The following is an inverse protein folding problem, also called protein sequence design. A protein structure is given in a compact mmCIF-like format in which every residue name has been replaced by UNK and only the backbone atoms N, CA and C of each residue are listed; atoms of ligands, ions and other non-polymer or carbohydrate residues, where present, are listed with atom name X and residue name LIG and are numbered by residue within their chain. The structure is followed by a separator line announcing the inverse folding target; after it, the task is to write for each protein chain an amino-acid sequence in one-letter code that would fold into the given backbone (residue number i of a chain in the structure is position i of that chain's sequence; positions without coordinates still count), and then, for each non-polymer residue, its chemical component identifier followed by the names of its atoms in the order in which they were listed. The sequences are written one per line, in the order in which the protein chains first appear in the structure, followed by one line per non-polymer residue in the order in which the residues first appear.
data_IF_535251387250
#
_entry.id   IF_535251387250
#
_cell.length_a   1.000
_cell.length_b   1.000
_cell.length_c   1.000
_cell.angle_alpha   90.00
_cell.angle_beta   90.00
_cell.angle_gamma   90.00
#
_symmetry.space_group_name_H-M   'P 1'
#
loop_
_entity.id
_entity.type
_entity.pdbx_description
1 polymer ?
#
# COMPACT_ATOMS: atom_id res chain seq x y z
N UNK A 1 -14.44 -10.14 9.07
CA UNK A 1 -13.60 -9.45 8.36
C UNK A 1 -14.95 -8.02 8.66
N UNK A 2 -13.71 -7.02 9.20
CA UNK A 2 -14.34 -5.43 9.46
C UNK A 2 -14.59 -4.78 8.20
N UNK A 3 -15.57 -3.84 8.37
CA UNK A 3 -15.07 -2.50 7.03
C UNK A 3 -14.76 -1.54 7.38
N UNK A 4 -14.47 -0.13 6.36
CA UNK A 4 -13.99 1.00 6.62
C UNK A 4 -14.62 1.42 5.61
N UNK A 5 -15.12 2.99 5.75
CA UNK A 5 -15.37 3.37 4.68
C UNK A 5 -13.92 4.10 3.67
N UNK A 6 -13.92 3.82 2.48
CA UNK A 6 -13.18 4.46 2.02
C UNK A 6 -13.08 5.81 1.31
N UNK A 7 -12.79 7.08 2.09
CA UNK A 7 -12.82 8.43 2.00
C UNK A 7 -14.33 8.94 1.27
N UNK A 8 -14.37 9.92 0.79
CA UNK A 8 -14.79 10.16 0.01
C UNK A 8 -15.83 9.66 -1.28
N UNK A 9 -15.32 7.97 -1.50
CA UNK A 9 -15.62 7.28 -2.14
C UNK A 9 -16.73 6.68 -2.36
N UNK A 10 -17.37 6.77 -0.75
CA UNK A 10 -18.42 5.31 -0.49
C UNK A 10 -18.61 4.24 -0.18
N UNK A 11 -17.09 3.50 -0.77
CA UNK A 11 -16.82 2.30 -0.90
C UNK A 11 -16.65 1.77 0.35
N UNK A 12 -17.39 0.48 0.97
CA UNK A 12 -17.21 -0.16 2.22
C UNK A 12 -15.99 -0.94 1.99
N UNK A 13 -14.45 -0.89 2.33
CA UNK A 13 -13.88 -1.42 1.99
C UNK A 13 -12.84 -2.77 3.62
N UNK A 14 -12.28 -4.01 2.73
CA UNK A 14 -12.23 -4.62 4.51
C UNK A 14 -11.15 -4.18 4.86
N UNK A 15 -10.75 -3.79 6.26
CA UNK A 15 -9.78 -3.24 6.78
C UNK A 15 -8.43 -4.03 6.35
N UNK A 16 -8.33 -5.51 5.73
CA UNK A 16 -7.24 -5.52 4.57
C UNK A 16 -7.90 -6.14 3.66
N UNK A 17 -6.14 -5.59 2.66
CA UNK A 17 -6.70 -5.52 0.95
C UNK A 17 -5.67 -6.51 0.57
N UNK A 18 -5.95 -7.13 -0.44
CA UNK A 18 -4.94 -7.88 -1.34
C UNK A 18 -3.68 -6.91 -1.80
N UNK A 19 -2.57 -7.21 -1.45
CA UNK A 19 -1.58 -6.95 -2.61
C UNK A 19 -1.21 -8.14 -3.39
N UNK A 20 -1.30 -7.68 -4.89
CA UNK A 20 -0.86 -8.78 -5.70
C UNK A 20 -0.10 -8.66 -6.71
N UNK A 21 1.31 -7.85 -5.71
CA UNK A 21 2.85 -7.80 -6.70
C UNK A 21 3.54 -9.01 -6.96
N UNK A 22 3.17 -10.11 -6.34
CA UNK A 22 4.17 -11.35 -6.56
C UNK A 22 3.15 -12.52 -6.68
N UNK A 23 3.73 -13.47 -7.10
CA UNK A 23 3.28 -15.20 -6.97
C UNK A 23 2.44 -16.02 -8.13
N UNK A 24 1.99 -14.63 -9.00
CA UNK A 24 0.94 -14.41 -10.37
C UNK A 24 1.75 -15.46 -10.87
N UNK A 25 2.91 -15.09 -11.49
CA UNK A 25 3.98 -15.72 -12.62
C UNK A 25 4.81 -16.95 -12.04
N UNK A 26 4.97 -17.13 -10.80
CA UNK A 26 5.41 -18.20 -10.27
C UNK A 26 4.45 -19.73 -10.30
N UNK A 27 3.24 -19.26 -10.03
CA UNK A 27 2.36 -20.47 -9.77
C UNK A 27 0.69 -19.68 -9.72
N UNK A 28 0.81 -19.60 -11.00
CA UNK A 28 -0.51 -18.94 -11.24
C UNK A 28 -1.90 -19.64 -10.72
N UNK A 29 -2.39 -20.79 -10.17
CA UNK A 29 -3.15 -21.94 -10.29
C UNK A 29 -3.32 -21.59 -8.86
N UNK A 30 -2.03 -21.48 -7.93
CA UNK A 30 -2.27 -21.45 -6.13
C UNK A 30 -2.33 -19.53 -6.30
N UNK A 31 -1.97 -18.84 -6.74
CA UNK A 31 -2.39 -17.35 -7.04
C UNK A 31 -3.41 -17.07 -7.08
N UNK A 32 -4.47 -18.15 -7.97
CA UNK A 32 -5.74 -17.69 -8.12
C UNK A 32 -6.59 -18.73 -6.55
N UNK A 33 -6.46 -19.63 -6.40
CA UNK A 33 -6.63 -20.38 -5.44
C UNK A 33 -6.93 -19.07 -3.66
N UNK A 34 -5.32 -18.53 -3.79
CA UNK A 34 -5.25 -17.38 -2.56
C UNK A 34 -6.07 -16.47 -2.53
N UNK A 35 -6.34 -16.36 -4.14
CA UNK A 35 -7.44 -15.00 -4.51
C UNK A 35 -9.03 -15.31 -4.23
N UNK A 36 -9.10 -16.44 -4.32
CA UNK A 36 -10.53 -17.10 -3.94
C UNK A 36 -10.73 -16.95 -2.36
N UNK A 37 -9.60 -17.69 -1.35
CA UNK A 37 -9.71 -17.69 0.21
C UNK A 37 -9.79 -16.37 0.47
N UNK A 38 -9.18 -15.40 0.02
CA UNK A 38 -9.29 -14.05 0.56
C UNK A 38 -10.65 -13.50 0.10
N UNK A 39 -11.34 -13.68 -0.77
CA UNK A 39 -12.45 -12.95 -1.00
C UNK A 39 -13.08 -13.82 -0.30
N UNK A 40 -13.63 -15.22 0.12
CA UNK A 40 -13.94 -16.17 1.12
C UNK A 40 -13.95 -15.79 2.43
N UNK A 41 -12.84 -15.18 2.18
CA UNK A 41 -12.57 -14.34 4.22
C UNK A 41 -13.20 -13.07 4.27
N UNK A 42 -13.62 -12.45 3.08
CA UNK A 42 -14.47 -11.30 3.20
C UNK A 42 -13.68 -10.35 3.31
N UNK A 43 -12.57 -10.34 2.71
CA UNK A 43 -11.80 -9.18 1.66
C UNK A 43 -12.47 -8.88 0.23
N UNK A 44 -12.31 -7.75 0.19
CA UNK A 44 -13.34 -7.36 -1.15
C UNK A 44 -12.89 -5.88 -1.93
N UNK A 45 -11.21 -6.02 -1.33
CA UNK A 45 -10.43 -4.65 -2.11
C UNK A 45 -9.24 -5.59 -2.56
N UNK A 46 -8.63 -5.92 -4.03
CA UNK A 46 -7.51 -6.02 -4.33
C UNK A 46 -6.90 -4.87 -5.06
N UNK A 47 -5.10 -5.26 -5.01
CA UNK A 47 -4.50 -4.13 -5.08
C UNK A 47 -3.59 -4.79 -6.26
N UNK A 48 -3.07 -4.21 -7.99
CA UNK A 48 -2.45 -4.80 -8.39
C UNK A 48 -2.16 -3.90 -9.29
N UNK A 49 -1.32 -3.90 -10.23
CA UNK A 49 -0.65 -2.86 -11.36
C UNK A 49 -0.45 -3.39 -12.40
N UNK A 50 -0.20 -2.99 -14.03
CA UNK A 50 0.50 -3.30 -14.79
C UNK A 50 1.88 -3.88 -14.97
N UNK A 51 2.54 -2.89 -14.07
CA UNK A 51 4.03 -2.85 -13.91
C UNK A 51 4.35 -4.20 -13.13
N UNK A 52 3.22 -5.33 -12.51
CA UNK A 52 3.80 -5.94 -11.70
C UNK A 52 3.39 -7.25 -11.90
N UNK A 53 4.80 -7.79 -12.39
CA UNK A 53 5.08 -9.41 -13.15
C UNK A 53 5.13 -8.78 -14.89
N UNK A 54 5.42 -7.88 -14.92
CA UNK A 54 5.07 -7.30 -16.47
C UNK A 54 3.20 -7.76 -17.29
N UNK A 55 2.62 -7.57 -15.96
CA UNK A 55 0.83 -7.23 -16.46
C UNK A 55 0.65 -8.80 -15.78
N UNK A 56 1.21 -10.07 -15.72
CA UNK A 56 0.96 -11.50 -15.47
C UNK A 56 0.22 -11.14 -14.14
N UNK A 57 0.17 -10.31 -12.93
CA UNK A 57 -0.59 -10.34 -12.13
C UNK A 57 -1.86 -9.87 -12.50
N UNK A 58 -2.38 -8.83 -13.39
CA UNK A 58 -3.61 -8.45 -13.80
C UNK A 58 -4.16 -9.63 -14.47
N UNK A 59 -3.33 -10.46 -15.24
CA UNK A 59 -4.00 -11.49 -15.98
C UNK A 59 -4.50 -12.91 -15.71
N UNK A 60 -3.63 -13.14 -14.59
CA UNK A 60 -4.04 -13.93 -13.39
C UNK A 60 -5.31 -13.94 -13.04
N UNK A 61 -4.98 -12.54 -12.20
CA UNK A 61 -6.13 -12.06 -11.21
C UNK A 61 -7.76 -11.70 -12.27
N UNK A 62 -7.34 -11.02 -13.39
CA UNK A 62 -8.74 -11.43 -14.41
C UNK A 62 -9.08 -12.29 -14.02
N UNK A 63 -8.36 -14.07 -14.35
CA UNK A 63 -9.57 -14.93 -14.56
C UNK A 63 -9.99 -15.11 -13.62
N UNK A 64 -9.39 -15.03 -12.01
CA UNK A 64 -9.58 -15.77 -10.87
C UNK A 64 -11.20 -14.86 -10.41
N UNK A 65 -11.48 -13.33 -11.11
CA UNK A 65 -12.00 -13.12 -10.76
C UNK A 65 -13.75 -12.75 -11.88
N UNK A 66 -13.19 -13.74 -12.59
CA UNK A 66 -14.36 -13.89 -13.57
C UNK A 66 -16.02 -14.01 -12.80
N UNK A 67 -17.07 -12.84 -13.16
CA UNK A 67 -17.88 -13.42 -12.27
C UNK A 67 -18.18 -12.74 -11.00
N UNK A 68 -17.38 -12.52 -10.51
CA UNK A 68 -16.71 -11.44 -9.02
C UNK A 68 -16.89 -10.07 -9.20
N UNK A 69 -17.84 -9.28 -9.69
CA UNK A 69 -18.47 -8.11 -10.02
C UNK A 69 -18.58 -7.60 -8.72
N UNK A 70 -18.35 -8.29 -6.46
CA UNK A 70 -18.81 -7.83 -5.52
C UNK A 70 -17.22 -7.34 -5.34
N UNK A 71 -16.32 -7.86 -6.06
CA UNK A 71 -14.76 -7.66 -5.19
C UNK A 71 -14.01 -6.28 -6.26
N UNK A 72 -13.50 -5.28 -5.21
CA UNK A 72 -13.23 -3.85 -5.67
C UNK A 72 -11.55 -4.14 -6.71
N UNK A 73 -11.45 -3.44 -7.45
CA UNK A 73 -9.82 -3.46 -8.01
C UNK A 73 -9.09 -2.32 -7.92
N UNK A 74 -8.14 -2.37 -7.79
CA UNK A 74 -7.36 -1.24 -7.54
C UNK A 74 -6.19 -1.22 -8.20
N UNK A 75 -5.85 -0.63 -9.77
CA UNK A 75 -4.67 -0.81 -10.33
C UNK A 75 -3.97 0.66 -10.88
N UNK A 76 -2.61 0.94 -11.42
CA UNK A 76 -1.70 1.81 -11.19
C UNK A 76 -1.43 1.84 -12.94
N UNK A 77 -1.12 3.17 -13.07
CA UNK A 77 -0.56 3.80 -14.18
C UNK A 77 1.02 4.20 -13.48
N UNK A 78 2.19 3.79 -14.28
CA UNK A 78 3.76 4.44 -13.96
C UNK A 78 4.18 5.24 -14.76
N UNK A 79 4.44 6.42 -14.42
CA UNK A 79 4.58 7.10 -15.28
C UNK A 79 6.33 7.31 -15.42
N UNK A 80 6.68 6.59 -15.20
CA UNK A 80 8.63 6.17 -15.17
C UNK A 80 8.82 4.74 -16.53
N UNK A 81 9.86 5.02 -16.63
CA UNK A 81 10.69 4.09 -17.34
C UNK A 81 11.02 2.39 -16.89
N UNK A 82 11.46 2.72 -15.51
CA UNK A 82 11.50 1.49 -14.69
C UNK A 82 11.49 1.64 -13.46
N UNK A 83 11.36 0.64 -12.41
CA UNK A 83 11.34 0.55 -11.00
C UNK A 83 12.75 1.39 -10.46
N UNK A 84 13.74 1.96 -11.09
CA UNK A 84 14.81 2.15 -10.14
C UNK A 84 14.49 3.80 -9.57
N UNK A 85 15.38 3.87 -8.78
CA UNK A 85 14.93 4.94 -7.92
C UNK A 85 15.42 6.47 -8.55
N UNK A 86 15.82 6.28 -9.82
CA UNK A 86 16.39 7.38 -10.42
C UNK A 86 15.91 7.30 -11.88
N UNK A 87 14.92 6.45 -12.39
CA UNK A 87 14.08 6.26 -13.25
C UNK A 87 12.99 7.66 -13.84
N UNK A 88 13.46 7.59 -15.53
CA UNK A 88 13.02 8.82 -16.03
C UNK A 88 11.61 8.83 -16.23
N UNK A 89 11.26 10.47 -15.97
CA UNK A 89 9.47 10.90 -16.07
C UNK A 89 9.35 10.49 -17.52
N UNK A 90 8.26 9.60 -18.08
CA UNK A 90 8.08 9.62 -19.28
C UNK A 90 6.77 9.66 -19.43
N UNK A 91 5.65 9.47 -18.61
CA UNK A 91 4.33 10.01 -18.81
C UNK A 91 3.68 10.71 -19.72
N UNK A 92 2.79 10.15 -20.52
CA UNK A 92 2.27 10.63 -20.77
C UNK A 92 0.41 10.58 -21.68
N UNK A 93 -0.27 11.62 -21.76
CA UNK A 93 -1.67 10.81 -21.63
C UNK A 93 -2.11 9.81 -22.29
N UNK A 94 -1.37 9.66 -23.59
CA UNK A 94 -1.67 8.41 -24.45
C UNK A 94 -1.32 7.23 -23.61
N UNK A 95 -0.20 7.25 -23.65
CA UNK A 95 0.68 5.96 -22.59
C UNK A 95 -0.45 5.87 -21.52
N UNK A 96 -1.26 6.73 -20.93
CA UNK A 96 -1.92 6.43 -19.57
C UNK A 96 -2.93 5.69 -20.16
N UNK A 97 -3.51 6.48 -21.32
CA UNK A 97 -4.89 5.72 -21.71
C UNK A 97 -4.72 4.17 -22.03
N UNK A 98 -3.44 4.21 -23.27
CA UNK A 98 -3.61 2.72 -23.62
C UNK A 98 -2.84 1.75 -22.14
N UNK A 99 -2.16 2.32 -21.31
CA UNK A 99 -2.06 1.64 -20.12
C UNK A 99 -3.17 1.16 -19.60
N UNK A 100 -4.33 2.01 -19.52
CA UNK A 100 -5.82 1.29 -18.69
C UNK A 100 -6.39 0.59 -19.19
N UNK A 101 -6.29 0.67 -20.54
CA UNK A 101 -7.11 -0.26 -21.38
C UNK A 101 -6.59 -1.43 -21.35
N UNK A 102 -5.28 -1.49 -21.54
CA UNK A 102 -4.66 -2.63 -21.11
C UNK A 102 -4.75 -3.47 -20.23
N UNK A 103 -4.63 -2.64 -18.66
CA UNK A 103 -5.24 -3.35 -17.64
C UNK A 103 -6.75 -3.70 -17.36
N UNK A 104 -7.65 -3.06 -18.26
CA UNK A 104 -9.02 -3.46 -18.01
C UNK A 104 -8.99 -5.02 -18.96
N UNK A 105 -8.49 -5.04 -20.41
CA UNK A 105 -7.97 -6.22 -20.88
C UNK A 105 -8.18 -7.56 -19.99
N UNK A 106 -6.62 -7.38 -19.58
CA UNK A 106 -5.88 -8.35 -18.11
C UNK A 106 -7.01 -8.75 -17.36
N UNK A 107 -7.27 -7.78 -16.90
CA UNK A 107 -8.50 -7.82 -15.74
C UNK A 107 -9.68 -8.92 -15.96
N UNK A 108 -10.19 -8.71 -17.56
CA UNK A 108 -11.16 -8.88 -17.77
C UNK A 108 -12.56 -8.11 -17.59
N UNK A 109 -12.03 -6.72 -17.52
CA UNK A 109 -13.33 -5.96 -16.45
C UNK A 109 -13.27 -4.78 -18.06
N UNK A 110 -14.81 -4.08 -17.54
CA UNK A 110 -14.76 -2.94 -18.43
C UNK A 110 -14.71 -1.83 -17.39
N UNK A 111 -14.79 -1.67 -16.34
CA UNK A 111 -14.12 -0.94 -15.44
C UNK A 111 -12.99 -1.15 -14.34
N UNK A 112 -12.06 -0.25 -13.88
CA UNK A 112 -11.39 -0.40 -12.69
C UNK A 112 -12.72 0.05 -11.19
N UNK A 113 -12.28 -0.10 -10.49
CA UNK A 113 -12.52 0.77 -9.16
C UNK A 113 -12.26 2.10 -8.88
N UNK A 114 -10.30 1.80 -8.52
CA UNK A 114 -9.94 2.56 -8.17
C UNK A 114 -8.29 2.64 -9.32
N UNK A 115 -7.90 3.80 -9.82
CA UNK A 115 -6.86 3.90 -10.64
C UNK A 115 -5.95 4.86 -9.62
N UNK A 116 -4.67 4.29 -9.29
CA UNK A 116 -3.98 5.48 -9.28
C UNK A 116 -2.60 5.93 -10.33
N UNK A 117 -2.16 6.75 -9.43
CA UNK A 117 -0.53 7.24 -10.24
C UNK A 117 0.67 6.36 -9.69
N UNK A 118 1.15 5.95 -10.32
CA UNK A 118 2.37 4.86 -9.13
C UNK A 118 3.12 5.62 -9.13
N UNK A 119 3.35 5.83 -7.69
CA UNK A 119 4.68 5.70 -7.24
C UNK A 119 5.41 7.32 -7.58
N UNK A 120 4.12 8.26 -7.36
CA UNK A 120 5.03 9.50 -7.79
C UNK A 120 5.66 10.58 -6.06
N UNK A 121 7.12 10.38 -6.97
CA UNK A 121 8.29 10.59 -5.98
C UNK A 121 8.77 11.68 -5.78
N UNK A 122 8.69 12.91 -6.40
CA UNK A 122 8.51 13.98 -5.80
C UNK A 122 7.57 15.36 -5.88
N UNK A 123 7.57 16.47 -5.42
CA UNK A 123 6.79 17.57 -6.21
C UNK A 123 6.85 17.86 -7.53
N UNK A 124 7.75 18.11 -8.12
CA UNK A 124 8.44 18.08 -9.58
C UNK A 124 8.02 17.06 -10.15
N UNK A 125 7.76 15.87 -10.21
CA UNK A 125 7.06 14.67 -10.78
C UNK A 125 5.70 15.35 -10.68
N UNK A 126 4.70 15.11 -9.24
CA UNK A 126 3.42 15.95 -9.43
C UNK A 126 2.98 16.50 -10.30
N UNK A 127 3.84 17.99 -10.19
CA UNK A 127 3.38 19.03 -10.90
C UNK A 127 3.47 18.69 -12.46
N UNK A 128 4.28 17.84 -13.32
CA UNK A 128 4.34 17.44 -14.48
C UNK A 128 3.21 16.56 -14.51
N UNK A 129 3.06 15.53 -13.43
CA UNK A 129 1.53 14.61 -13.71
C UNK A 129 0.57 15.55 -13.73
N UNK A 130 0.38 16.63 -13.25
CA UNK A 130 -0.74 17.32 -12.97
C UNK A 130 -0.94 18.20 -14.22
N UNK A 131 -0.04 18.65 -14.97
CA UNK A 131 0.21 19.67 -15.91
C UNK A 131 0.81 19.05 -17.59
N UNK A 132 0.98 17.83 -17.48
CA UNK A 132 1.24 17.48 -18.81
C UNK A 132 -0.07 16.59 -19.60
N UNK A 133 -1.07 16.19 -18.74
CA UNK A 133 -1.97 15.92 -19.31
C UNK A 133 -2.48 14.70 -18.74
N UNK A 134 -1.51 13.72 -17.78
CA UNK A 134 -1.53 12.61 -17.24
C UNK A 134 -2.94 12.54 -16.31
N UNK A 135 -2.89 12.80 -15.61
CA UNK A 135 -4.35 13.90 -14.45
C UNK A 135 -5.69 14.10 -15.54
N UNK A 136 -5.60 14.79 -16.51
CA UNK A 136 -6.68 15.17 -17.27
C UNK A 136 -7.10 14.09 -17.63
N UNK A 137 -6.17 13.04 -18.33
CA UNK A 137 -6.56 11.64 -18.84
C UNK A 137 -7.10 10.54 -18.04
N UNK A 138 -6.56 10.88 -16.46
CA UNK A 138 -7.40 10.06 -15.63
C UNK A 138 -8.83 10.58 -15.29
N UNK A 139 -9.38 12.02 -15.71
CA UNK A 139 -10.62 12.23 -15.56
C UNK A 139 -11.01 12.17 -16.90
N UNK A 140 -10.83 11.66 -17.60
CA UNK A 140 -11.53 11.68 -19.21
C UNK A 140 -11.66 10.31 -18.97
N UNK A 141 -11.11 9.26 -18.29
CA UNK A 141 -11.11 8.31 -18.39
C UNK A 141 -12.73 7.68 -17.31
N UNK A 142 -12.51 8.43 -15.86
CA UNK A 142 -13.77 8.51 -15.08
C UNK A 142 -14.94 9.11 -15.51
N UNK A 143 -14.90 9.65 -16.44
CA UNK A 143 -16.02 10.29 -17.74
C UNK A 143 -16.66 9.78 -18.45
N UNK A 144 -15.76 8.67 -18.97
CA UNK A 144 -16.21 7.38 -20.05
C UNK A 144 -16.74 6.01 -19.17
N UNK A 145 -16.80 6.34 -17.61
CA UNK A 145 -16.56 5.28 -16.79
C UNK A 145 -15.82 4.16 -17.04
N UNK A 146 -14.43 4.53 -17.25
CA UNK A 146 -13.70 3.24 -17.69
C UNK A 146 -12.89 3.21 -16.24
N UNK A 147 -13.15 4.27 -15.22
CA UNK A 147 -12.54 4.47 -13.58
C UNK A 147 -13.50 5.24 -13.01
N UNK A 148 -13.68 4.26 -12.04
CA UNK A 148 -14.91 5.00 -10.80
C UNK A 148 -14.00 6.22 -9.88
N UNK A 149 -12.92 6.18 -9.54
CA UNK A 149 -12.08 6.77 -8.36
C UNK A 149 -10.79 6.65 -9.03
N UNK A 150 -9.68 8.00 -8.77
CA UNK A 150 -8.96 8.70 -9.04
C UNK A 150 -8.07 8.68 -7.85
N UNK A 151 -6.88 8.18 -7.89
CA UNK A 151 -5.79 8.72 -6.68
C UNK A 151 -4.69 8.34 -6.99
N UNK A 152 -3.60 8.51 -6.12
CA UNK A 152 -1.91 8.58 -6.15
C UNK A 152 -1.38 7.68 -5.25
N UNK A 153 -0.47 6.98 -5.55
CA UNK A 153 0.59 6.45 -4.88
C UNK A 153 1.71 7.30 -4.53
N UNK A 154 2.37 7.04 -3.30
CA UNK A 154 3.87 7.74 -3.45
C UNK A 154 4.60 6.63 -3.50
N UNK A 155 5.99 7.19 -3.57
CA UNK A 155 7.54 6.20 -3.10
C UNK A 155 8.10 7.10 -2.29
N UNK A 156 7.81 6.49 -1.10
CA UNK A 156 8.76 6.42 0.09
C UNK A 156 9.93 6.37 0.29
N UNK A 157 10.72 5.97 -0.91
CA UNK A 157 12.22 6.13 -0.82
C UNK A 157 12.51 7.67 -0.99
N UNK A 158 12.12 8.31 -1.65
CA UNK A 158 12.82 9.43 -1.89
C UNK A 158 11.73 10.66 -1.82
N UNK A 159 10.68 10.08 -0.76
CA UNK A 159 10.00 11.22 0.18
C UNK A 159 9.45 10.82 1.39
N UNK A 160 10.68 10.66 2.51
CA UNK A 160 10.24 10.28 3.63
C UNK A 160 9.58 10.87 4.79
N UNK A 161 9.33 12.38 4.23
CA UNK A 161 8.37 13.45 5.04
C UNK A 161 7.35 13.30 4.37
N UNK A 162 6.42 12.68 3.03
CA UNK A 162 5.84 12.36 2.40
C UNK A 162 4.78 13.93 2.00
N UNK A 163 6.10 14.49 1.41
CA UNK A 163 5.87 16.28 0.78
C UNK A 163 4.43 15.94 -0.29
N UNK A 164 4.96 14.95 -1.45
CA UNK A 164 3.97 14.34 -2.60
C UNK A 164 2.38 14.54 -2.19
N UNK A 165 2.10 14.12 -0.84
CA UNK A 165 0.98 13.38 -0.35
C UNK A 165 0.20 14.80 0.58
N UNK A 166 1.50 15.62 0.99
CA UNK A 166 0.77 16.29 1.65
C UNK A 166 0.29 17.87 1.08
N UNK A 167 1.08 17.33 -0.13
CA UNK A 167 0.26 18.57 -1.44
C UNK A 167 -0.90 18.22 -2.23
N UNK A 168 -0.81 16.85 -2.66
CA UNK A 168 -1.57 16.10 -3.21
C UNK A 168 -2.90 15.92 -2.34
N UNK A 169 -3.05 16.04 -1.10
CA UNK A 169 -4.44 15.73 -0.38
C UNK A 169 -5.44 17.12 -0.24
N UNK A 170 -4.52 17.79 0.05
CA UNK A 170 -5.68 19.05 0.23
C UNK A 170 -5.90 19.70 -1.18
N UNK A 171 -5.14 19.25 -2.41
CA UNK A 171 -6.00 20.00 -3.79
C UNK A 171 -7.10 19.22 -4.36
N UNK A 172 -7.80 18.46 -3.90
CA UNK A 172 -9.34 17.77 -4.20
C UNK A 172 -9.14 16.77 -5.51
N UNK A 173 -7.87 17.03 -6.04
CA UNK A 173 -7.51 16.01 -7.17
C UNK A 173 -7.95 14.66 -6.69
N UNK A 174 -7.73 14.09 -5.72
CA UNK A 174 -7.33 12.62 -5.65
C UNK A 174 -8.44 12.02 -4.36
N UNK A 175 -9.11 10.79 -4.92
CA UNK A 175 -10.32 10.39 -3.97
C UNK A 175 -9.60 9.44 -2.99
N UNK A 176 -8.49 8.89 -3.48
CA UNK A 176 -7.90 7.79 -2.58
C UNK A 176 -6.44 8.31 -2.85
N UNK A 177 -5.54 8.08 -1.81
CA UNK A 177 -3.97 8.16 -1.47
C UNK A 177 -3.49 6.57 -1.28
N UNK A 178 -2.26 6.17 -1.29
CA UNK A 178 -2.06 5.18 -1.07
C UNK A 178 -0.30 5.11 -0.62
N UNK A 179 -0.09 5.34 0.72
CA UNK A 179 1.11 5.79 1.42
C UNK A 179 1.58 4.82 2.26
N UNK A 180 2.80 4.80 2.76
CA UNK A 180 3.63 4.04 3.58
C UNK A 180 3.53 4.26 4.60
N UNK A 181 3.11 3.43 5.62
CA UNK A 181 2.96 3.33 7.49
C UNK A 181 3.19 2.14 7.64
N UNK A 182 4.33 1.93 8.68
CA UNK A 182 4.29 0.85 9.73
C UNK A 182 4.86 0.98 10.52
N UNK A 183 5.41 0.47 11.90
CA UNK A 183 5.81 0.88 13.13
C UNK A 183 7.12 0.99 13.21
N UNK A 184 8.10 0.87 12.23
CA UNK A 184 9.01 1.54 11.86
C UNK A 184 9.07 2.84 11.64
N UNK A 185 8.18 3.05 10.01
CA UNK A 185 8.08 4.28 9.12
C UNK A 185 6.62 4.94 9.75
N UNK A 186 6.60 6.30 10.55
CA UNK A 186 5.61 6.33 11.45
C UNK A 186 5.10 7.44 10.67
N UNK A 187 5.79 7.98 9.77
CA UNK A 187 5.99 10.05 9.38
C UNK A 187 4.11 10.15 9.13
N UNK A 188 3.99 9.26 7.93
CA UNK A 188 2.61 9.14 7.66
C UNK A 188 1.40 9.50 8.41
N UNK A 189 1.64 8.85 9.86
CA UNK A 189 0.61 8.86 10.90
C UNK A 189 -0.01 10.76 11.26
N UNK A 190 1.25 11.34 11.35
CA UNK A 190 1.42 12.85 11.47
C UNK A 190 0.98 13.41 10.99
N UNK A 191 2.12 13.47 9.53
CA UNK A 191 1.84 14.56 8.07
C UNK A 191 0.52 14.03 7.32
N UNK A 192 0.18 13.00 6.87
CA UNK A 192 -1.04 12.50 5.91
C UNK A 192 -2.59 12.10 6.73
N UNK A 193 -2.38 11.51 7.32
CA UNK A 193 -3.29 11.10 7.78
C UNK A 193 -4.55 11.59 8.25
N UNK A 194 -4.41 13.32 9.16
CA UNK A 194 -5.35 13.88 9.32
C UNK A 194 -5.46 14.78 8.58
N UNK A 195 -4.69 15.28 7.03
CA UNK A 195 -5.14 15.60 6.34
C UNK A 195 -6.17 14.89 5.59
N UNK A 196 -5.98 13.65 5.52
CA UNK A 196 -6.65 12.89 4.55
C UNK A 196 -8.16 12.63 5.03
N UNK A 197 -8.38 12.82 6.93
CA UNK A 197 -9.53 12.68 7.53
C UNK A 197 -10.44 13.94 7.53
N UNK A 198 -9.23 14.71 7.15
CA UNK A 198 -10.23 16.95 7.07
C UNK A 198 -10.44 16.90 5.70
N UNK A 199 -9.99 16.02 4.63
CA UNK A 199 -10.29 16.05 3.63
C UNK A 199 -10.90 15.17 3.02
N UNK A 200 -11.49 14.07 3.51
CA UNK A 200 -12.39 12.91 2.81
C UNK A 200 -11.81 12.14 2.23
N UNK A 201 -10.67 11.76 2.28
CA UNK A 201 -10.10 11.30 1.13
C UNK A 201 -9.53 9.94 1.70
N UNK A 202 -9.52 8.47 1.01
CA UNK A 202 -9.89 7.47 1.24
C UNK A 202 -8.14 6.83 1.33
N UNK A 203 -7.43 6.25 1.94
CA UNK A 203 -6.50 5.61 2.61
C UNK A 203 -6.19 4.22 2.29
N UNK A 204 -5.33 3.66 1.61
CA UNK A 204 -4.60 2.93 1.30
C UNK A 204 -3.20 2.24 1.99
N UNK A 205 -3.11 1.68 2.68
CA UNK A 205 -1.48 1.61 3.90
C UNK A 205 -0.66 0.55 2.73
N UNK A 206 0.31 0.92 2.05
CA UNK A 206 1.25 -0.30 1.65
C UNK A 206 2.07 -0.43 2.66
N UNK A 207 3.15 -1.06 1.99
CA UNK A 207 4.21 -1.70 2.83
C UNK A 207 4.15 -1.73 4.52
N UNK A 208 2.98 -1.99 5.15
CA UNK A 208 2.70 -2.58 6.43
C UNK A 208 3.61 -3.39 6.95
N UNK A 209 4.49 -4.37 6.45
CA UNK A 209 5.35 -5.22 7.17
C UNK A 209 6.74 -4.38 6.51
N UNK A 210 7.17 -3.50 6.11
CA UNK A 210 8.58 -3.03 5.78
C UNK A 210 9.25 -3.72 4.66
N UNK A 211 8.27 -4.69 4.10
CA UNK A 211 8.65 -6.28 3.13
C UNK A 211 9.20 -5.76 1.82
N UNK A 212 10.56 -5.50 1.50
CA UNK A 212 11.39 -5.53 0.36
C UNK A 212 11.64 -6.96 -0.30
N UNK A 213 11.89 -8.21 0.53
CA UNK A 213 11.94 -9.59 0.18
C UNK A 213 11.39 -10.49 1.09
N UNK A 214 11.38 -11.78 0.61
CA UNK A 214 10.31 -12.60 2.01
C UNK A 214 11.24 -12.72 2.98
N UNK A 215 12.49 -12.86 3.47
CA UNK A 215 13.18 -12.53 4.56
C UNK A 215 13.63 -11.28 5.32
N UNK A 216 12.73 -10.21 4.52
CA UNK A 216 13.63 -9.18 5.13
C UNK A 216 11.73 -8.02 5.45
N UNK A 217 11.97 -7.13 6.13
CA UNK A 217 10.95 -6.68 6.95
C UNK A 217 10.64 -6.95 8.23
N UNK A 218 9.14 -6.71 8.78
CA UNK A 218 8.30 -6.91 9.90
C UNK A 218 7.73 -8.09 9.33
N UNK A 219 9.07 -9.64 9.15
CA UNK A 219 8.67 -11.02 9.12
C UNK A 219 8.32 -11.53 10.08
N UNK A 220 9.36 -11.42 11.23
CA UNK A 220 10.25 -12.17 12.09
C UNK A 220 10.74 -11.10 12.88
N UNK A 221 11.36 -11.65 14.30
CA UNK A 221 12.46 -10.98 15.59
C UNK A 221 13.37 -10.57 14.90
N UNK A 222 14.64 -11.37 14.47
CA UNK A 222 15.47 -11.29 13.39
C UNK A 222 15.25 -10.38 12.45
N UNK A 223 14.79 -10.34 12.07
CA UNK A 223 14.53 -9.23 10.42
C UNK A 223 13.82 -7.99 10.93
N UNK A 224 13.25 -8.25 11.96
CA UNK A 224 12.91 -6.66 12.58
C UNK A 224 14.19 -6.44 12.93
N UNK A 225 14.97 -6.81 13.98
CA UNK A 225 16.11 -6.19 14.74
C UNK A 225 17.24 -5.89 13.67
N UNK A 226 17.24 -6.79 12.48
CA UNK A 226 18.19 -6.64 11.40
C UNK A 226 17.76 -4.83 10.74
N UNK A 227 16.75 -4.85 10.46
CA UNK A 227 15.84 -3.35 10.13
C UNK A 227 16.32 -2.24 10.90
N UNK A 228 16.34 -2.35 12.18
CA UNK A 228 16.61 -1.61 13.31
C UNK A 228 17.92 -1.64 13.27
N UNK A 229 18.86 -2.52 13.14
CA UNK A 229 20.46 -1.99 12.57
C UNK A 229 20.81 -1.60 11.57
N UNK A 230 19.94 -1.40 10.46
CA UNK A 230 20.42 -0.70 9.56
C UNK A 230 20.15 0.52 9.72
N UNK A 231 19.18 1.28 10.47
CA UNK A 231 18.04 2.44 10.29
C UNK A 231 19.77 3.03 11.37
N UNK A 232 20.26 2.27 12.25
CA UNK A 232 21.84 2.47 13.34
C UNK A 232 22.54 2.46 12.34
N UNK A 233 22.57 1.54 11.71
CA UNK A 233 24.23 2.06 10.61
C UNK A 233 23.60 3.25 10.01
N UNK A 234 22.53 3.86 9.23
CA UNK A 234 22.22 4.74 9.00
C UNK A 234 22.69 6.04 9.66
N UNK A 235 22.44 5.83 10.54
CA UNK A 235 22.20 7.09 12.23
C UNK A 235 21.09 7.65 11.92
N UNK A 236 20.37 6.79 11.61
CA UNK A 236 18.54 7.49 11.91
C UNK A 236 18.30 6.75 13.01
N UNK A 237 18.92 5.90 13.95
CA UNK A 237 18.47 5.39 15.30
C UNK A 237 20.21 5.41 16.02
N UNK A 238 19.94 5.61 17.21
CA UNK A 238 21.51 6.32 18.27
C UNK A 238 22.28 4.14 18.55
N UNK A 239 23.57 4.70 18.26
CA UNK A 239 24.39 2.98 18.44
C UNK A 239 24.29 2.36 19.69
N UNK A 240 23.55 2.88 20.70
CA UNK A 240 23.23 2.37 21.96
C UNK A 240 22.14 1.45 22.42
N UNK A 241 21.65 1.21 23.32
CA UNK A 241 20.32 0.32 23.82
C UNK A 241 19.31 1.56 24.04
N UNK A 242 18.20 1.42 23.67
CA UNK A 242 17.75 0.12 23.28
C UNK A 242 17.99 -0.41 22.08
N UNK A 243 18.84 -0.10 21.33
CA UNK A 243 18.24 -0.28 19.63
C UNK A 243 19.56 -1.76 19.44
N UNK A 244 20.37 -1.77 20.55
CA UNK A 244 21.44 -2.68 20.24
C UNK A 244 20.96 -3.72 20.97
N UNK A 245 20.08 -4.17 21.45
CA UNK A 245 19.45 -4.66 22.63
C UNK A 245 18.80 -6.32 21.59
N UNK A 246 19.08 -7.30 21.89
CA UNK A 246 18.31 -8.70 21.31
C UNK A 246 16.50 -8.40 21.67
N UNK A 247 16.21 -7.94 22.86
CA UNK A 247 15.20 -8.05 23.42
C UNK A 247 14.10 -6.78 23.44
N UNK A 248 14.92 -6.19 22.41
CA UNK A 248 14.18 -4.90 21.63
C UNK A 248 12.84 -4.85 21.61
N UNK A 249 12.33 -5.99 21.10
CA UNK A 249 10.92 -6.21 20.47
C UNK A 249 9.88 -6.99 21.34
N UNK A 250 10.89 -7.46 23.07
CA UNK A 250 9.98 -8.52 23.66
C UNK A 250 8.52 -8.01 24.06
N UNK A 251 8.55 -6.57 24.37
CA UNK A 251 7.18 -5.84 25.00
C UNK A 251 6.24 -6.36 23.91
N UNK A 252 6.23 -6.93 22.47
CA UNK A 252 5.45 -7.48 21.68
C UNK A 252 4.30 -8.54 21.99
N UNK A 253 5.33 -9.51 22.57
CA UNK A 253 4.65 -10.49 23.03
C UNK A 253 3.28 -10.51 23.63
N UNK A 254 2.41 -11.00 23.35
CA UNK A 254 2.31 -12.42 22.85
C UNK A 254 2.15 -12.45 21.31
N UNK A 255 2.47 -11.21 21.07
CA UNK A 255 2.15 -11.49 19.46
C UNK A 255 3.21 -11.86 18.37
N UNK A 256 2.88 -11.92 17.07
CA UNK A 256 4.11 -12.23 16.01
C UNK A 256 4.49 -11.20 15.73
N UNK A 257 5.49 -10.55 15.62
CA UNK A 257 5.77 -9.31 14.40
C UNK A 257 4.99 -8.95 13.41
N UNK A 258 4.73 -9.69 12.33
CA UNK A 258 3.78 -9.77 11.25
C UNK A 258 2.61 -9.32 11.66
N UNK A 259 1.83 -9.94 13.22
CA UNK A 259 0.60 -9.37 13.68
C UNK A 259 0.56 -7.81 14.36
N UNK A 260 1.72 -7.56 15.00
CA UNK A 260 1.98 -6.59 15.93
C UNK A 260 1.68 -4.97 14.74
N UNK A 261 2.62 -5.95 13.40
CA UNK A 261 2.87 -4.80 12.26
C UNK A 261 1.71 -4.57 11.91
N UNK A 262 0.92 -5.60 11.67
CA UNK A 262 -0.98 -4.97 11.16
C UNK A 262 -1.55 -4.63 12.28
N UNK A 263 -1.80 -4.45 13.17
CA UNK A 263 -1.96 -4.39 14.41
C UNK A 263 -1.96 -2.71 14.42
N UNK A 264 -0.45 -2.44 14.36
CA UNK A 264 -0.30 -1.05 14.73
C UNK A 264 -0.77 -0.23 13.64
N UNK A 265 -0.91 -0.69 12.17
CA UNK A 265 -1.67 -0.03 10.99
C UNK A 265 -3.29 0.27 11.57
N UNK A 266 -3.26 -0.70 11.89
CA UNK A 266 -5.01 -0.72 11.82
C UNK A 266 -5.61 -0.05 13.15
N UNK A 267 -4.53 0.12 13.92
CA UNK A 267 -4.79 0.90 15.23
C UNK A 267 -5.08 2.34 15.08
N UNK A 268 -4.32 3.01 13.65
CA UNK A 268 -4.41 4.20 12.89
C UNK A 268 -6.13 4.50 12.41
N UNK A 269 -6.24 5.41 12.22
CA UNK A 269 -7.69 5.37 11.28
C UNK A 269 -7.21 5.70 9.65
N UNK A 270 -6.99 4.37 9.17
CA UNK A 270 -6.61 4.32 7.80
C UNK A 270 -7.72 3.64 7.09
N UNK A 271 -8.10 3.78 6.18
CA UNK A 271 -9.48 2.74 5.48
C UNK A 271 -9.08 1.43 5.24
N UNK A 272 -8.08 0.70 4.90
CA UNK A 272 -7.62 -0.54 4.55
C UNK A 272 -6.13 -0.62 4.70
N UNK A 273 -5.62 -1.57 4.73
CA UNK A 273 -3.76 -2.37 4.92
C UNK A 273 -4.02 -3.21 4.07
N UNK A 274 -3.42 -2.80 2.89
CA UNK A 274 -2.94 -3.45 1.55
C UNK A 274 -1.67 -4.50 2.28
N UNK A 275 -1.30 -5.57 1.89
CA UNK A 275 -0.84 -6.84 2.64
C UNK A 275 -0.57 -8.07 1.45
N UNK A 276 0.53 -8.38 1.35
CA UNK A 276 0.57 -9.77 0.48
C UNK A 276 0.26 -10.84 1.34
N UNK A 277 -0.79 -11.95 0.77
CA UNK A 277 -1.27 -13.42 0.94
C UNK A 277 -1.06 -13.94 -0.23
N UNK A 278 0.55 -14.50 -0.11
CA UNK A 278 1.15 -15.76 -0.65
C UNK A 278 0.77 -16.90 -1.02
N UNK A 279 -0.27 -17.08 0.25
CA UNK A 279 -0.76 -18.85 0.63
C UNK A 279 -2.05 -18.31 1.34
N UNK A 280 -2.80 -19.46 1.41
CA UNK A 280 -4.03 -19.69 2.41
C UNK A 280 -3.22 -19.36 4.13
N UNK A 281 -1.75 -20.09 4.16
CA UNK A 281 -1.49 -19.87 5.54
C UNK A 281 -1.08 -18.81 5.81
N UNK A 282 -0.41 -17.80 4.73
CA UNK A 282 -0.39 -16.79 5.29
C UNK A 282 -1.48 -15.23 5.41
N UNK A 283 -2.73 -15.57 4.56
CA UNK A 283 -4.03 -15.15 5.30
C UNK A 283 -4.59 -15.68 6.04
N UNK A 284 -4.48 -16.56 6.91
CA UNK A 284 -4.90 -16.99 8.42
C UNK A 284 -3.72 -16.53 9.54
N UNK A 285 -2.71 -16.11 8.94
CA UNK A 285 -1.66 -15.25 9.60
C UNK A 285 -2.35 -14.02 9.63
N UNK A 286 -2.46 -13.27 9.01
CA UNK A 286 -2.80 -11.57 8.70
C UNK A 286 -4.31 -11.57 9.29
N UNK A 287 -5.79 -12.45 9.27
CA UNK A 287 -6.77 -12.36 9.37
C UNK A 287 -6.87 -12.02 11.12
N UNK A 288 -5.56 -12.56 12.06
CA UNK A 288 -5.32 -12.25 13.34
C UNK A 288 -5.43 -11.23 13.70
N UNK A 289 -4.31 -10.55 12.89
CA UNK A 289 -5.07 -8.78 12.91
C UNK A 289 -5.61 -7.76 13.18
N UNK A 290 -6.75 -8.56 12.13
CA UNK A 290 -8.25 -8.36 12.11
C UNK A 290 -8.52 -8.55 14.10
N UNK A 291 -8.44 -8.08 14.98
CA UNK A 291 -8.86 -8.44 16.14
C UNK A 291 -9.10 -6.77 16.25
N UNK A 292 -10.40 -6.62 17.02
CA UNK A 292 -11.00 -6.08 17.97
C UNK A 292 -10.27 -4.65 18.81
N UNK A 293 -9.25 -5.65 19.32
CA UNK A 293 -8.26 -5.17 20.47
C UNK A 293 -6.99 -4.56 19.78
N UNK A 294 -6.32 -4.33 18.28
CA UNK A 294 -5.89 -3.70 17.67
C UNK A 294 -4.34 -3.69 19.10
N UNK A 295 -3.01 -2.72 18.95
CA UNK A 295 -2.67 -2.47 19.62
C UNK A 295 -3.15 -1.64 20.75
N UNK A 296 -2.99 -1.86 22.37
CA UNK A 296 -2.98 -0.95 23.44
C UNK A 296 -2.43 0.55 23.47
N UNK A 297 -2.83 1.78 23.75
CA UNK A 297 -2.38 2.62 23.88
C UNK A 297 -1.05 2.42 24.66
N UNK A 298 -0.50 2.15 25.52
CA UNK A 298 0.93 2.09 26.20
C UNK A 298 2.01 1.43 24.97
N UNK A 299 1.51 0.08 24.22
CA UNK A 299 2.12 -0.09 23.12
C UNK A 299 2.77 0.68 21.84
N UNK A 300 1.47 1.39 21.64
CA UNK A 300 1.71 2.23 20.84
C UNK A 300 2.73 3.47 21.35
N UNK A 301 2.35 3.73 22.04
CA UNK A 301 3.55 4.97 22.61
C UNK A 301 4.88 4.53 22.84
N UNK A 302 4.92 3.53 23.03
CA UNK A 302 6.12 2.48 23.44
C UNK A 302 7.00 2.79 21.85
N UNK A 303 5.98 1.91 20.66
CA UNK A 303 6.55 2.15 19.41
C UNK A 303 6.72 3.36 18.94
N UNK A 304 5.95 4.63 18.89
CA UNK A 304 6.14 5.92 18.78
C UNK A 304 7.12 6.22 20.01
N UNK A 305 7.88 6.36 20.78
CA UNK A 305 8.99 6.49 21.41
C UNK A 305 10.53 5.89 20.64
N UNK A 306 10.20 4.60 20.43
CA UNK A 306 11.50 4.19 19.75
C UNK A 306 11.85 4.28 18.22
N UNK A 307 10.80 4.17 17.75
CA UNK A 307 10.58 4.57 16.10
C UNK A 307 10.16 5.50 15.23
N UNK A 308 9.67 6.70 16.33
CA UNK A 308 9.20 7.75 15.41
C UNK A 308 9.75 8.73 15.10
N UNK A 309 10.77 8.69 15.03
CA UNK A 309 12.10 9.58 14.70
C UNK A 309 12.54 9.77 13.31
N UNK A 310 12.28 7.33 12.59
CA UNK A 310 12.91 7.77 11.54
C UNK A 310 11.87 7.92 10.18
N UNK A 311 12.52 8.92 9.57
CA UNK A 311 11.97 9.55 8.66
C UNK A 311 12.17 9.19 7.20
N UNK A 312 13.25 8.15 7.02
CA UNK A 312 13.60 7.54 5.54
C UNK A 312 13.78 5.60 5.49
N UNK A 313 13.11 5.40 4.43
CA UNK A 313 13.37 4.24 4.57
C UNK A 313 14.62 3.27 4.16
N UNK A 314 15.27 2.50 4.38
CA UNK A 314 16.30 2.35 4.88
C UNK A 314 16.18 0.53 4.55
N UNK A 315 16.86 0.37 2.91
CA UNK A 315 16.48 -0.97 2.65
C UNK A 315 17.96 -1.90 2.42
#
# INVERSE_FOLDING_TARGET
MRYRRLGRTGLQVSELSLGAARGASTDPERFKTTVHAVIDAGINLIDTAESYENGVSESVLGEALVGRHDVLVETKYRPYDSHAPDANYTGSPEQLVASVEGSLRRLCRDRTDILLGHGIRSLATLDRFMSDGCYGAMVKLREQGKVRFIGISELSEGDGTHQVLQRAVPSGAFDVVMLTLNFLLQTAADAVLPLCQQHDVGTVVMMPLNQASKSSGLVSVPAALECVRRHVAAGNLPAEPPYTDPGLLDFLQPLSIPEAGLRYVLAHDVSTCCVGMQSPQRLQENLRAVDPSYLDPATLSRLRELFGRIQLQVR
#
